data_IF_283307403888
#
_entry.id   IF_283307403888
#
_cell.length_a   1.000
_cell.length_b   1.000
_cell.length_c   1.000
_cell.angle_alpha   90.00
_cell.angle_beta   90.00
_cell.angle_gamma   90.00
#
_symmetry.space_group_name_H-M   'P 1'
#
loop_
_entity.id
_entity.type
_entity.pdbx_description
1 polymer ?
#
# COMPACT_ATOMS: atom_id res chain seq x y z
N UNK A 1 2.40 8.38 -2.05
CA UNK A 1 1.33 8.32 -1.09
C UNK A 1 0.74 9.75 -0.62
N UNK A 2 -0.68 9.97 -0.33
CA UNK A 2 -0.98 11.36 -0.10
C UNK A 2 -1.28 11.10 1.20
N UNK A 3 -0.85 12.58 1.95
CA UNK A 3 -0.69 12.53 3.32
C UNK A 3 -1.76 13.58 4.14
N UNK A 4 -2.46 13.41 4.57
CA UNK A 4 -3.69 14.68 5.22
C UNK A 4 -3.25 15.18 6.80
N UNK A 5 -2.25 16.19 6.78
CA UNK A 5 -1.88 17.26 8.09
C UNK A 5 -3.04 17.82 8.34
N UNK A 6 -3.50 16.75 10.02
CA UNK A 6 -4.79 17.93 10.43
C UNK A 6 -4.03 18.79 11.70
N UNK A 7 -3.67 19.80 10.77
CA UNK A 7 -2.94 20.88 11.82
C UNK A 7 -3.91 21.66 12.86
N UNK A 8 -3.31 21.78 14.30
CA UNK A 8 -4.30 21.75 15.50
C UNK A 8 -3.38 22.86 16.65
N UNK A 9 -2.57 23.86 15.21
CA UNK A 9 -2.13 25.04 15.95
C UNK A 9 -1.48 25.39 15.27
N UNK A 10 -1.15 26.78 15.65
CA UNK A 10 0.00 27.77 14.62
C UNK A 10 1.42 28.23 15.27
N UNK A 11 2.70 28.14 15.15
CA UNK A 11 3.41 28.72 15.87
C UNK A 11 3.20 30.51 16.20
N UNK A 12 3.77 30.41 17.09
CA UNK A 12 3.65 31.74 17.46
C UNK A 12 4.51 32.91 16.92
N UNK A 13 3.94 34.25 16.92
CA UNK A 13 4.73 35.08 16.64
C UNK A 13 5.77 35.16 18.07
N UNK A 14 6.96 35.76 18.07
CA UNK A 14 7.43 36.15 16.74
C UNK A 14 8.74 34.72 15.79
N UNK A 15 8.43 33.57 16.70
CA UNK A 15 9.10 32.80 16.25
C UNK A 15 8.49 31.92 14.66
N UNK A 16 7.38 32.31 14.79
CA UNK A 16 6.99 32.18 12.90
C UNK A 16 7.35 32.36 11.37
N UNK A 17 8.10 34.08 11.76
CA UNK A 17 8.76 34.15 10.46
C UNK A 17 10.54 33.82 11.11
N UNK A 18 10.83 32.95 11.46
CA UNK A 18 12.32 32.74 11.47
C UNK A 18 11.88 30.65 11.29
N UNK A 19 11.14 29.97 11.66
CA UNK A 19 11.20 28.89 12.26
C UNK A 19 10.00 28.24 11.39
N UNK A 20 8.60 28.82 10.72
CA UNK A 20 7.86 28.44 9.93
C UNK A 20 7.13 27.97 10.42
N UNK A 21 5.90 27.26 10.06
CA UNK A 21 4.74 26.81 10.60
C UNK A 21 5.02 25.15 11.12
N UNK A 22 3.71 24.52 11.55
CA UNK A 22 4.23 23.06 11.95
C UNK A 22 4.20 22.43 10.76
N UNK A 23 3.14 22.56 9.70
CA UNK A 23 3.27 21.64 8.06
C UNK A 23 4.58 22.23 7.80
N UNK A 24 5.20 23.18 7.58
CA UNK A 24 6.35 23.13 6.88
C UNK A 24 7.65 22.35 7.88
N UNK A 25 7.50 22.29 9.22
CA UNK A 25 8.44 21.25 9.58
C UNK A 25 8.03 19.71 9.55
N UNK A 26 6.92 19.38 9.10
CA UNK A 26 6.74 17.99 9.28
C UNK A 26 6.90 18.05 7.70
N UNK A 27 6.54 18.66 6.48
CA UNK A 27 7.06 18.65 5.17
C UNK A 27 9.09 18.52 5.29
N UNK A 28 9.69 18.81 5.97
CA UNK A 28 10.88 19.13 6.37
C UNK A 28 11.44 18.12 6.93
N UNK A 29 10.62 17.15 8.02
CA UNK A 29 10.86 15.45 8.31
C UNK A 29 10.65 15.29 7.39
N UNK A 30 9.79 15.25 6.40
CA UNK A 30 9.62 14.11 5.29
C UNK A 30 10.35 14.23 4.26
N UNK A 31 11.32 15.30 3.76
CA UNK A 31 12.19 16.11 2.99
C UNK A 31 12.76 14.17 2.33
N UNK A 32 12.96 14.50 1.15
CA UNK A 32 12.80 13.17 0.78
C UNK A 32 12.51 11.82 0.66
N UNK A 33 11.07 11.86 0.85
CA UNK A 33 9.74 10.95 0.61
C UNK A 33 8.98 11.40 -0.58
N UNK A 34 8.22 10.75 -1.06
CA UNK A 34 6.97 10.97 -1.71
C UNK A 34 6.34 10.57 -1.44
N UNK A 35 5.60 12.09 -0.65
CA UNK A 35 4.51 12.35 -0.43
C UNK A 35 3.74 13.79 -1.34
N UNK A 36 2.58 13.13 -1.36
CA UNK A 36 1.20 14.65 -1.78
C UNK A 36 1.00 15.24 -0.75
N UNK A 37 1.24 16.16 -0.19
CA UNK A 37 0.56 17.13 1.30
C UNK A 37 -0.83 17.80 0.67
N UNK A 38 -1.44 17.37 1.83
CA UNK A 38 -3.08 18.33 1.91
C UNK A 38 -2.75 18.49 3.57
N UNK A 39 -3.14 19.78 3.44
CA UNK A 39 -2.84 20.38 4.90
C UNK A 39 -4.81 20.44 5.36
N UNK A 40 -5.01 20.16 6.21
CA UNK A 40 -6.01 20.26 6.90
C UNK A 40 -6.76 21.09 8.55
N UNK A 41 -7.00 22.51 8.22
CA UNK A 41 -6.99 22.86 9.46
C UNK A 41 -7.99 23.40 10.83
N UNK A 42 -7.81 22.28 11.36
CA UNK A 42 -8.49 21.52 12.05
C UNK A 42 -8.40 22.03 13.62
N UNK A 43 -8.00 23.29 14.00
CA UNK A 43 -8.09 24.00 14.62
C UNK A 43 -9.06 25.30 14.25
N UNK A 44 -9.05 25.39 12.84
CA UNK A 44 -10.58 26.29 12.17
C UNK A 44 -11.47 25.32 12.15
N UNK A 45 -12.10 23.94 12.65
CA UNK A 45 -12.80 23.27 11.92
C UNK A 45 -12.77 22.48 10.65
N UNK A 46 -11.70 22.41 9.98
CA UNK A 46 -11.50 22.16 9.19
C UNK A 46 -11.38 20.76 8.50
N UNK A 47 -11.51 19.51 8.54
CA UNK A 47 -11.49 18.04 8.79
C UNK A 47 -12.03 17.52 7.27
N UNK A 48 -11.35 16.41 6.91
CA UNK A 48 -11.73 15.40 5.90
C UNK A 48 -12.74 15.25 5.94
N UNK A 49 -13.63 14.94 4.50
CA UNK A 49 -15.18 14.70 4.56
C UNK A 49 -15.47 13.73 4.93
N UNK A 50 -14.14 12.79 4.24
CA UNK A 50 -14.14 11.07 3.64
C UNK A 50 -12.42 10.91 4.41
N UNK A 51 -13.17 9.51 4.70
CA UNK A 51 -11.42 8.62 5.41
C UNK A 51 -10.49 8.42 4.40
N UNK A 52 -11.06 8.25 3.17
CA UNK A 52 -10.28 8.02 2.24
C UNK A 52 -9.51 9.03 1.01
N UNK A 53 -10.01 10.39 1.45
CA UNK A 53 -9.01 11.92 0.57
C UNK A 53 -7.92 12.01 1.10
N UNK A 54 -7.37 10.78 1.75
CA UNK A 54 -5.45 10.63 1.92
C UNK A 54 -5.19 9.24 2.21
N UNK A 55 -4.31 9.00 1.71
CA UNK A 55 -3.76 7.16 2.03
C UNK A 55 -3.36 7.04 3.53
N UNK A 56 -3.20 8.28 4.58
CA UNK A 56 -3.39 8.31 6.04
C UNK A 56 -3.06 9.78 6.44
N UNK A 57 -3.27 9.77 7.42
CA UNK A 57 -3.68 10.86 8.44
C UNK A 57 -2.00 11.13 9.33
N UNK A 58 -2.03 12.81 9.66
CA UNK A 58 -1.22 12.85 10.86
C UNK A 58 -1.72 14.53 11.21
N UNK A 59 -1.77 14.17 13.12
CA UNK A 59 -2.31 14.76 14.01
C UNK A 59 -1.08 15.82 14.69
N UNK A 60 -0.62 17.05 14.51
CA UNK A 60 -0.14 17.77 15.14
C UNK A 60 0.07 18.06 16.43
N UNK A 61 0.95 18.18 16.72
CA UNK A 61 1.17 18.82 18.58
C UNK A 61 0.57 20.84 18.94
N UNK A 62 -0.55 20.82 19.75
CA UNK A 62 -0.85 21.70 20.03
C UNK A 62 -0.48 22.03 21.27
N UNK A 63 -0.80 23.50 21.50
CA UNK A 63 -0.55 24.47 22.70
C UNK A 63 -2.13 23.77 23.87
N UNK A 64 -3.14 23.21 23.38
CA UNK A 64 -4.63 23.41 24.07
C UNK A 64 -4.31 21.54 25.01
N UNK A 65 -5.00 21.96 25.56
CA UNK A 65 -5.33 20.26 26.47
C UNK A 65 -5.87 19.34 25.62
N UNK A 66 -5.69 18.12 25.62
CA UNK A 66 -6.98 17.38 24.92
C UNK A 66 -8.62 17.37 25.53
N UNK A 67 -8.56 18.07 26.68
CA UNK A 67 -9.58 18.14 27.27
C UNK A 67 -10.29 19.32 27.54
N UNK A 68 -9.59 20.43 26.92
CA UNK A 68 -10.58 21.77 26.98
C UNK A 68 -11.30 21.89 26.61
N UNK A 69 -12.58 22.85 26.67
CA UNK A 69 -13.76 22.65 25.80
C UNK A 69 -13.68 23.18 25.11
N UNK A 70 -13.19 22.82 24.38
CA UNK A 70 -13.05 23.85 22.37
C UNK A 70 -13.86 22.93 21.45
N UNK A 71 -14.92 23.81 20.62
CA UNK A 71 -15.64 22.43 19.94
C UNK A 71 -14.87 22.05 18.94
N UNK A 72 -13.84 22.65 18.13
CA UNK A 72 -12.76 22.08 17.63
C UNK A 72 -12.37 20.45 17.60
N UNK A 73 -11.85 20.17 18.96
CA UNK A 73 -11.14 19.13 19.74
C UNK A 73 -12.74 18.64 19.79
N UNK A 74 -13.47 18.65 20.22
CA UNK A 74 -14.45 17.21 20.28
C UNK A 74 -15.09 16.62 18.85
N UNK A 75 -15.20 17.59 17.86
CA UNK A 75 -14.90 16.99 16.37
C UNK A 75 -14.33 16.32 16.08
N UNK A 76 -13.01 17.03 16.35
CA UNK A 76 -11.56 16.06 15.59
C UNK A 76 -11.20 14.68 16.58
N UNK A 77 -12.02 14.64 17.91
CA UNK A 77 -11.92 13.40 18.55
C UNK A 77 -13.17 12.31 18.12
N UNK A 78 -14.43 13.01 17.72
CA UNK A 78 -15.31 12.35 17.11
C UNK A 78 -14.96 11.85 15.56
N UNK A 79 -14.36 12.70 14.45
CA UNK A 79 -13.39 12.01 13.58
C UNK A 79 -12.36 10.82 13.64
N UNK A 80 -11.67 10.99 14.98
CA UNK A 80 -10.11 9.91 15.24
C UNK A 80 -11.27 8.23 15.46
N UNK A 81 -12.27 8.90 16.10
CA UNK A 81 -13.22 7.55 16.02
C UNK A 81 -13.60 6.62 15.12
N UNK A 82 -13.94 7.76 14.14
CA UNK A 82 -14.32 7.08 12.78
C UNK A 82 -13.19 6.92 12.06
N UNK A 83 -12.26 7.52 12.04
CA UNK A 83 -10.87 6.98 11.23
C UNK A 83 -10.41 5.93 12.10
N UNK A 84 -10.45 5.56 13.33
CA UNK A 84 -10.38 4.15 14.07
C UNK A 84 -10.90 2.97 13.85
N UNK A 85 -12.05 3.30 13.87
CA UNK A 85 -12.93 2.19 12.92
C UNK A 85 -12.95 1.85 11.31
N UNK A 86 -12.54 2.92 10.79
CA UNK A 86 -12.51 3.03 9.10
C UNK A 86 -11.04 1.75 9.09
N UNK A 87 -10.30 1.94 10.18
CA UNK A 87 -8.51 1.56 10.21
C UNK A 87 -7.38 2.28 9.23
N UNK A 88 -7.84 4.11 9.18
CA UNK A 88 -7.28 4.53 8.41
C UNK A 88 -5.95 5.08 9.10
N UNK A 89 -4.64 4.53 8.07
CA UNK A 89 -3.38 5.26 9.21
C UNK A 89 -3.51 5.97 9.19
N UNK A 90 -2.89 6.08 10.77
CA UNK A 90 -2.98 7.48 11.45
C UNK A 90 -2.17 7.82 12.49
N UNK A 91 -0.91 9.10 12.54
CA UNK A 91 0.02 9.56 13.44
C UNK A 91 -0.71 10.83 14.39
N UNK A 92 -0.25 10.16 15.75
CA UNK A 92 -0.89 11.57 16.28
C UNK A 92 0.44 11.76 17.05
N UNK A 93 1.08 13.01 17.45
CA UNK A 93 2.26 13.87 17.59
C UNK A 93 1.81 14.84 18.95
N UNK A 94 2.58 14.56 19.72
CA UNK A 94 2.28 15.47 21.12
C UNK A 94 0.72 15.84 21.57
N UNK A 95 -0.27 16.61 21.43
CA UNK A 95 -1.31 17.03 21.38
C UNK A 95 -2.04 15.70 20.62
N UNK A 96 -1.87 15.64 19.53
CA UNK A 96 -2.36 14.36 18.90
C UNK A 96 -2.58 12.48 19.07
N UNK A 97 -1.09 12.67 19.77
CA UNK A 97 -0.99 11.68 20.89
C UNK A 97 -1.93 11.28 21.87
N UNK A 98 -1.98 12.64 22.77
CA UNK A 98 -2.66 12.78 24.08
C UNK A 98 -4.59 12.50 23.12
N UNK A 99 -4.58 13.14 22.34
CA UNK A 99 -6.19 13.26 21.61
C UNK A 99 -6.67 11.85 21.37
N UNK A 100 -5.80 11.16 20.38
CA UNK A 100 -5.98 9.84 20.25
C UNK A 100 -6.60 9.14 21.30
N UNK A 101 -5.87 8.98 21.88
CA UNK A 101 -5.57 8.31 23.31
C UNK A 101 -6.93 8.64 24.19
N UNK A 102 -6.96 9.92 24.33
CA UNK A 102 -8.49 10.56 25.20
C UNK A 102 -9.68 10.15 24.23
N UNK A 103 -9.88 10.05 22.94
CA UNK A 103 -10.74 10.05 21.61
C UNK A 103 -11.44 8.43 22.08
N UNK A 104 -10.20 7.58 22.45
CA UNK A 104 -10.56 6.25 22.80
C UNK A 104 -10.47 5.44 23.81
N UNK A 105 -10.92 6.31 24.55
CA UNK A 105 -11.35 5.92 25.93
C UNK A 105 -9.75 5.77 26.76
N UNK A 106 -8.93 5.85 26.68
CA UNK A 106 -7.82 6.26 27.67
C UNK A 106 -8.06 7.58 28.34
N UNK A 107 -6.93 7.85 29.16
CA UNK A 107 -7.21 9.04 30.01
C UNK A 107 -5.86 9.91 30.33
N UNK A 108 -6.00 11.44 29.92
CA UNK A 108 -5.00 12.07 29.26
C UNK A 108 -5.00 12.94 30.82
N UNK A 109 -4.23 14.18 31.12
CA UNK A 109 -3.68 14.69 32.26
C UNK A 109 -2.67 15.48 32.38
N UNK A 110 -2.11 16.28 33.77
CA UNK A 110 -1.28 17.22 33.57
C UNK A 110 -0.19 16.25 34.42
N UNK A 111 1.04 15.81 34.00
CA UNK A 111 2.06 14.68 34.45
C UNK A 111 2.44 15.36 36.14
N UNK A 112 2.58 14.65 36.72
CA UNK A 112 2.83 14.95 38.47
C UNK A 112 3.84 15.47 38.37
N UNK A 113 5.14 15.91 37.27
CA UNK A 113 6.41 15.95 37.43
C UNK A 113 6.37 17.68 36.94
N UNK A 114 5.30 17.95 36.06
CA UNK A 114 5.10 19.46 35.52
C UNK A 114 5.62 18.82 33.86
N UNK A 115 6.06 20.23 33.51
CA UNK A 115 6.78 20.63 32.62
C UNK A 115 7.95 19.80 32.10
N UNK A 116 7.83 18.98 31.07
CA UNK A 116 9.19 18.30 30.38
C UNK A 116 9.14 19.31 29.17
N UNK A 117 10.42 19.86 29.22
CA UNK A 117 10.62 20.44 27.82
C UNK A 117 12.61 20.06 27.73
N UNK A 118 12.91 19.87 26.55
CA UNK A 118 14.80 19.60 25.76
C UNK A 118 14.53 18.26 25.42
N UNK A 119 15.75 17.63 25.17
CA UNK A 119 15.86 16.24 24.66
C UNK A 119 15.87 15.48 25.24
N UNK A 120 15.23 14.41 25.41
CA UNK A 120 15.17 13.08 26.67
C UNK A 120 15.21 12.07 26.05
N UNK A 121 15.65 10.88 26.68
CA UNK A 121 16.14 9.70 26.26
C UNK A 121 14.39 8.90 26.44
N UNK A 122 14.82 8.03 25.29
CA UNK A 122 13.44 6.97 25.98
C UNK A 122 13.40 5.69 25.11
N UNK A 123 13.13 4.74 26.18
CA UNK A 123 13.34 3.19 25.80
C UNK A 123 12.31 2.54 24.94
N UNK A 124 13.09 1.42 24.49
CA UNK A 124 12.29 0.70 23.93
C UNK A 124 11.51 -0.11 24.88
N UNK A 125 10.39 -0.82 25.32
CA UNK A 125 9.92 -2.31 25.64
C UNK A 125 10.28 -3.24 25.53
N UNK A 126 9.88 -4.46 26.52
CA UNK A 126 10.37 -5.53 25.67
C UNK A 126 9.13 -6.29 24.65
N UNK A 127 8.29 -5.37 24.72
CA UNK A 127 6.79 -5.89 23.37
C UNK A 127 7.21 -5.20 22.27
N UNK A 128 7.92 -4.25 22.51
CA UNK A 128 8.49 -3.81 21.10
C UNK A 128 9.36 -5.34 20.45
N UNK A 129 8.36 -5.27 18.99
CA UNK A 129 8.99 -5.98 17.98
C UNK A 129 9.15 -5.77 16.65
N UNK A 130 10.18 -5.69 16.36
CA UNK A 130 10.65 -4.82 14.86
C UNK A 130 9.43 -5.52 13.68
N UNK A 131 9.25 -6.56 14.02
CA UNK A 131 8.08 -7.70 12.87
C UNK A 131 7.30 -6.42 12.57
N UNK A 132 6.38 -5.87 13.80
CA UNK A 132 5.04 -5.18 13.46
C UNK A 132 5.31 -3.84 12.69
N UNK A 133 6.72 -3.35 12.08
CA UNK A 133 6.45 -2.20 11.57
C UNK A 133 6.89 -2.97 9.62
N UNK A 134 7.19 -4.16 9.42
CA UNK A 134 7.36 -4.73 8.07
C UNK A 134 9.25 -4.68 7.79
N UNK A 135 9.86 -5.27 8.84
CA UNK A 135 11.24 -5.35 8.01
C UNK A 135 12.13 -4.19 7.81
N UNK A 136 11.67 -3.19 7.56
CA UNK A 136 12.81 -2.33 7.38
C UNK A 136 12.94 -1.65 8.67
N UNK A 137 12.67 -1.81 9.67
CA UNK A 137 13.30 -1.66 11.19
C UNK A 137 14.57 -2.18 11.38
N UNK A 138 15.22 -2.98 10.74
CA UNK A 138 16.48 -3.54 11.16
C UNK A 138 17.95 -1.75 11.22
N UNK A 139 17.96 -2.07 12.59
CA UNK A 139 19.04 -0.90 12.47
C UNK A 139 20.73 -1.60 12.64
N UNK A 140 21.71 -1.16 12.25
CA UNK A 140 22.92 -1.23 11.76
C UNK A 140 23.56 -0.58 13.37
N UNK A 141 23.61 -1.57 14.12
CA UNK A 141 24.47 -1.38 15.41
C UNK A 141 23.58 -1.18 16.93
N UNK A 142 24.29 -0.89 17.38
CA UNK A 142 24.34 -1.38 18.99
C UNK A 142 23.55 0.15 20.10
N UNK A 143 23.55 0.68 19.16
CA UNK A 143 21.72 2.17 19.61
C UNK A 143 20.62 1.88 19.79
N UNK A 144 19.96 0.45 20.11
CA UNK A 144 18.63 -0.05 19.74
C UNK A 144 17.90 -0.16 20.80
N UNK A 145 18.18 0.10 22.04
CA UNK A 145 17.87 0.42 23.40
C UNK A 145 16.89 1.33 23.48
N UNK A 146 17.38 2.35 23.12
CA UNK A 146 16.64 3.86 23.18
C UNK A 146 16.59 5.08 22.08
N UNK A 147 15.78 5.78 22.18
CA UNK A 147 16.09 7.11 21.15
C UNK A 147 15.95 8.87 21.90
N UNK A 148 16.71 9.37 21.61
CA UNK A 148 16.18 11.04 22.01
C UNK A 148 15.47 11.57 21.16
N UNK A 149 14.46 12.20 21.93
CA UNK A 149 13.62 13.48 20.49
C UNK A 149 13.40 14.84 21.74
N UNK A 150 12.80 15.52 20.91
CA UNK A 150 12.45 16.79 21.72
C UNK A 150 10.97 16.80 22.62
N UNK A 151 10.79 17.42 23.99
CA UNK A 151 9.90 17.39 24.51
C UNK A 151 9.46 18.81 24.73
N UNK A 152 8.02 18.75 24.38
CA UNK A 152 7.73 20.27 24.87
C UNK A 152 5.62 20.33 25.07
N UNK A 153 5.55 19.10 26.78
CA UNK A 153 4.41 19.20 27.05
C UNK A 153 4.50 19.21 28.59
N UNK A 154 3.45 19.38 29.16
CA UNK A 154 3.10 19.54 30.65
C UNK A 154 2.17 18.42 30.89
N UNK A 155 1.28 17.90 29.83
CA UNK A 155 0.16 16.54 29.92
C UNK A 155 0.67 15.53 29.08
N UNK A 156 0.29 14.47 29.96
CA UNK A 156 0.24 13.14 29.33
C UNK A 156 -0.38 12.15 29.28
N UNK A 157 -0.29 11.11 28.47
CA UNK A 157 -1.10 9.63 28.65
C UNK A 157 -1.08 8.64 29.88
N UNK A 158 -2.10 9.17 30.76
CA UNK A 158 -1.92 8.73 32.10
C UNK A 158 -2.44 7.02 32.44
N UNK A 159 -3.38 6.98 31.51
CA UNK A 159 -4.04 5.45 30.92
C UNK A 159 -4.20 5.19 29.30
N UNK A 160 -3.58 4.42 29.16
CA UNK A 160 -3.68 4.09 27.63
C UNK A 160 -4.61 3.82 27.58
N UNK A 161 -5.69 3.97 26.04
CA UNK A 161 -6.62 3.67 25.18
C UNK A 161 -6.95 1.82 25.07
N UNK A 162 -7.60 1.23 25.11
CA UNK A 162 -7.94 -0.33 25.08
C UNK A 162 -7.50 -0.97 23.78
N UNK A 163 -6.57 -1.91 24.40
CA UNK A 163 -6.21 -2.81 23.20
C UNK A 163 -4.55 -1.86 22.10
N UNK A 164 -3.87 -0.62 22.82
CA UNK A 164 -2.90 0.09 22.94
C UNK A 164 -1.79 -0.75 23.18
N UNK A 165 -0.86 -0.85 22.67
CA UNK A 165 0.73 -1.49 22.76
C UNK A 165 1.66 -0.74 23.15
N UNK A 166 2.19 -0.32 24.50
CA UNK A 166 3.13 0.37 24.28
C UNK A 166 4.61 0.18 24.32
N UNK A 167 5.02 1.20 23.43
CA UNK A 167 6.48 0.77 22.34
C UNK A 167 7.45 1.53 22.83
N UNK A 168 7.28 2.46 23.82
CA UNK A 168 8.71 3.39 24.30
C UNK A 168 8.10 4.12 25.44
N UNK A 169 8.91 4.18 26.20
CA UNK A 169 8.45 4.97 27.80
C UNK A 169 10.11 5.71 27.71
N UNK A 170 10.02 6.94 28.55
CA UNK A 170 10.66 7.84 29.14
C UNK A 170 10.63 7.72 30.61
N UNK A 171 12.05 8.32 30.96
CA UNK A 171 11.76 8.41 32.94
C UNK A 171 10.79 10.11 32.92
N UNK A 172 9.61 9.61 34.27
CA UNK A 172 8.99 11.12 33.77
C UNK A 172 7.40 10.99 32.51
N UNK A 173 7.41 10.14 31.62
CA UNK A 173 6.90 10.10 30.50
C UNK A 173 6.65 8.67 30.11
N UNK A 174 6.03 7.97 30.70
CA UNK A 174 5.55 6.49 30.92
C UNK A 174 5.15 6.24 29.66
N UNK A 175 3.99 7.35 28.86
CA UNK A 175 3.51 6.68 27.52
C UNK A 175 4.00 7.58 26.77
N UNK A 176 5.83 7.24 25.73
CA UNK A 176 6.58 8.44 24.72
C UNK A 176 5.86 7.85 23.87
N UNK A 177 5.84 6.62 23.44
CA UNK A 177 5.25 6.02 22.22
C UNK A 177 4.35 4.73 22.25
N UNK A 178 3.04 4.65 21.53
CA UNK A 178 2.44 3.36 21.46
C UNK A 178 1.98 3.44 20.08
N UNK A 179 1.22 1.71 19.85
CA UNK A 179 0.26 1.84 18.93
C UNK A 179 -0.95 0.90 19.04
N UNK A 180 -1.62 1.67 18.71
CA UNK A 180 -2.83 0.55 18.29
C UNK A 180 -3.75 -0.18 16.97
N UNK A 181 -3.31 -1.53 17.09
CA UNK A 181 -3.05 -2.40 16.11
C UNK A 181 -1.86 -1.96 14.88
N UNK A 182 -2.24 -1.96 13.74
CA UNK A 182 -1.63 -1.92 13.04
C UNK A 182 -1.42 -0.67 12.39
N UNK A 183 -2.80 0.33 12.52
CA UNK A 183 -3.06 1.45 11.60
C UNK A 183 -2.77 2.85 12.68
N UNK A 184 -2.96 2.87 14.12
CA UNK A 184 -2.80 4.04 14.81
C UNK A 184 -1.02 4.01 15.25
N UNK A 185 -0.39 4.97 15.03
CA UNK A 185 1.14 5.42 16.08
C UNK A 185 0.78 6.53 16.51
N UNK A 186 1.63 6.69 17.76
CA UNK A 186 1.52 7.65 18.55
C UNK A 186 2.74 7.86 18.90
N UNK A 187 3.13 9.39 19.10
CA UNK A 187 4.60 9.61 19.53
C UNK A 187 4.52 11.13 20.40
N UNK A 188 4.93 11.02 21.46
CA UNK A 188 4.87 12.66 22.87
C UNK A 188 5.52 13.24 22.21
N UNK A 189 7.03 13.22 21.75
CA UNK A 189 8.03 14.07 21.62
C UNK A 189 7.69 14.15 20.19
N UNK A 190 8.42 15.16 19.94
CA UNK A 190 8.41 16.03 18.84
C UNK A 190 9.07 15.44 17.65
N UNK A 191 9.49 14.67 16.67
CA UNK A 191 10.55 14.60 15.85
C UNK A 191 10.49 15.88 14.55
N UNK A 192 9.59 16.43 14.51
CA UNK A 192 9.56 17.67 13.47
C UNK A 192 10.15 18.90 13.69
N UNK A 193 10.40 19.29 14.97
CA UNK A 193 11.00 20.19 15.99
C UNK A 193 12.65 20.15 16.00
N UNK A 194 13.23 21.39 15.36
CA UNK A 194 14.50 21.15 15.05
C UNK A 194 15.12 21.73 16.45
N UNK A 195 16.51 21.61 17.06
CA UNK A 195 16.63 22.55 18.62
C UNK A 195 17.12 23.88 18.28
N UNK A 196 16.64 24.53 17.13
CA UNK A 196 16.90 26.09 17.18
C UNK A 196 15.36 26.67 17.40
N UNK A 197 14.37 26.04 17.11
CA UNK A 197 13.18 26.70 17.10
C UNK A 197 13.08 26.00 18.61
N UNK A 198 13.05 24.98 19.46
CA UNK A 198 13.02 24.52 20.59
C UNK A 198 13.69 25.24 21.76
N UNK A 199 14.99 26.18 21.28
CA UNK A 199 15.85 26.82 22.10
C UNK A 199 14.92 28.02 22.30
N UNK A 200 14.58 28.85 21.16
CA UNK A 200 13.70 29.99 20.98
C UNK A 200 12.45 29.72 21.97
N UNK A 201 11.75 28.57 21.36
CA UNK A 201 10.39 28.57 22.68
C UNK A 201 10.29 28.31 23.83
N UNK A 202 11.57 28.20 23.78
CA UNK A 202 12.24 27.92 25.63
C UNK A 202 12.37 28.70 26.23
N UNK A 203 12.90 30.17 26.12
CA UNK A 203 13.22 31.06 26.23
C UNK A 203 11.60 31.58 26.36
N UNK A 204 11.16 31.88 24.91
CA UNK A 204 10.19 32.71 25.21
C UNK A 204 8.80 32.26 26.17
N UNK A 205 8.96 30.74 26.69
CA UNK A 205 8.33 30.16 27.71
C UNK A 205 9.05 29.92 29.12
N UNK A 206 9.94 30.88 29.06
CA UNK A 206 10.25 30.64 30.66
C UNK A 206 9.09 31.17 31.43
N UNK A 207 8.58 32.18 31.47
CA UNK A 207 7.96 32.75 32.29
C UNK A 207 6.53 32.03 32.99
N UNK A 208 6.51 31.02 32.38
CA UNK A 208 5.30 29.60 32.11
C UNK A 208 6.13 28.64 32.83
N UNK A 209 7.44 27.90 32.69
CA UNK A 209 8.08 27.00 32.75
C UNK A 209 8.72 26.74 33.81
N UNK A 210 9.41 28.29 33.99
CA UNK A 210 10.72 28.15 34.86
C UNK A 210 12.01 27.86 34.71
N UNK A 211 12.73 29.09 35.62
CA UNK A 211 13.97 29.29 35.04
C UNK A 211 15.13 27.74 34.74
N UNK A 212 14.72 26.91 35.98
CA UNK A 212 15.76 25.93 36.08
C UNK A 212 15.13 25.09 35.32
N UNK A 213 13.78 24.66 34.82
CA UNK A 213 13.59 23.67 34.07
C UNK A 213 13.89 24.58 32.41
N UNK A 214 13.93 25.61 32.02
CA UNK A 214 14.21 26.24 30.97
C UNK A 214 15.71 25.77 31.20
N UNK A 215 16.49 26.54 31.97
CA UNK A 215 17.82 26.21 32.03
C UNK A 215 18.41 24.65 31.28
N UNK A 216 17.69 23.79 32.41
CA UNK A 216 17.74 22.60 32.06
C UNK A 216 17.27 21.88 30.69
N UNK A 217 17.04 22.39 30.10
CA UNK A 217 16.16 21.65 28.48
C UNK A 217 17.07 22.59 28.19
N UNK A 218 17.60 24.01 27.76
CA UNK A 218 18.32 24.15 27.30
C UNK A 218 19.94 23.53 26.95
N UNK A 219 20.40 23.19 28.03
CA UNK A 219 21.82 22.20 28.36
C UNK A 219 20.63 21.13 27.87
N UNK A 220 20.12 20.17 27.73
CA UNK A 220 19.84 19.02 27.12
C UNK A 220 20.13 19.10 25.87
N UNK A 221 20.25 20.08 24.82
CA UNK A 221 20.07 20.67 23.40
C UNK A 221 21.23 20.37 23.23
N UNK A 222 22.13 19.91 23.84
CA UNK A 222 23.54 18.82 23.61
C UNK A 222 23.19 17.95 23.15
N UNK A 223 22.45 17.26 23.51
CA UNK A 223 22.12 15.67 23.18
C UNK A 223 21.98 15.56 21.99
N UNK A 224 22.33 14.28 21.22
CA UNK A 224 21.94 14.06 19.95
C UNK A 224 20.24 13.99 20.06
N UNK A 225 19.85 14.29 19.02
CA UNK A 225 18.40 13.77 18.34
C UNK A 225 18.13 12.12 17.52
N UNK A 226 17.05 11.92 17.59
CA UNK A 226 16.83 10.61 16.41
C UNK A 226 16.15 11.27 15.39
N UNK A 227 15.04 11.91 15.21
CA UNK A 227 14.39 12.36 14.39
C UNK A 227 14.96 12.06 12.85
N UNK A 228 15.74 11.94 12.61
CA UNK A 228 15.37 11.11 11.10
C UNK A 228 14.97 9.37 11.34
N UNK A 229 15.92 8.79 12.40
CA UNK A 229 15.35 7.55 12.79
C UNK A 229 13.33 7.57 13.01
N UNK A 230 12.41 8.32 13.52
CA UNK A 230 11.95 8.14 14.08
C UNK A 230 10.78 8.90 12.69
N UNK A 231 11.74 9.48 12.03
CA UNK A 231 10.88 9.95 10.40
C UNK A 231 10.54 8.53 9.55
N UNK A 232 11.70 7.80 9.49
CA UNK A 232 11.40 6.73 9.18
C UNK A 232 10.87 5.90 9.68
N UNK A 233 10.37 5.63 11.01
CA UNK A 233 9.47 4.89 11.53
C UNK A 233 7.73 5.58 10.75
N UNK A 234 8.00 6.59 10.83
CA UNK A 234 6.72 7.45 10.80
C UNK A 234 6.27 7.08 8.97
N UNK A 235 7.47 7.11 8.30
CA UNK A 235 6.92 6.51 6.87
C UNK A 235 6.53 5.75 6.46
N UNK A 236 7.60 4.43 7.03
CA UNK A 236 7.21 3.05 7.00
C UNK A 236 5.97 2.45 7.59
N UNK A 237 5.40 3.64 8.70
CA UNK A 237 4.19 2.74 9.36
C UNK A 237 3.03 3.43 8.06
N UNK A 238 3.36 4.49 7.37
CA UNK A 238 2.35 4.84 6.21
C UNK A 238 2.10 3.91 5.38
N UNK A 239 3.69 3.45 5.10
CA UNK A 239 3.66 2.51 3.79
C UNK A 239 4.00 3.86 3.03
N UNK A 240 5.07 4.82 2.95
CA UNK A 240 5.62 5.89 2.17
C UNK A 240 7.07 5.08 1.53
N UNK A 241 7.21 5.24 0.52
CA UNK A 241 8.74 4.74 -0.09
C UNK A 241 9.68 6.47 -0.24
N UNK A 242 10.83 6.08 0.07
CA UNK A 242 12.10 7.04 -0.43
C UNK A 242 12.33 7.56 -1.50
N UNK A 243 12.63 8.68 -2.00
CA UNK A 243 13.27 8.66 -3.22
C UNK A 243 13.70 8.13 -3.66
N UNK A 244 15.16 7.85 -3.24
CA UNK A 244 16.31 6.74 -3.24
C UNK A 244 16.17 5.75 -3.59
N UNK A 245 14.94 5.29 -2.82
CA UNK A 245 14.20 3.81 -3.32
C UNK A 245 13.61 3.37 -3.98
N UNK A 246 13.06 4.45 -5.40
CA UNK A 246 12.26 4.58 -6.64
C UNK A 246 13.50 3.65 -7.58
N UNK A 247 13.38 2.71 -7.46
CA UNK A 247 14.24 1.80 -8.29
C UNK A 247 13.88 0.24 -8.27
N UNK A 248 13.42 -0.20 -9.73
CA UNK A 248 12.85 -1.23 -9.86
C UNK A 248 14.09 -2.40 -10.39
N UNK A 249 14.72 -3.53 -9.95
CA UNK A 249 15.55 -4.63 -10.16
C UNK A 249 14.60 -5.95 -10.85
N UNK A 250 13.19 -5.87 -10.56
CA UNK A 250 12.42 -6.83 -10.85
C UNK A 250 11.02 -6.35 -11.74
N UNK A 251 10.32 -7.11 -12.82
CA UNK A 251 8.85 -6.98 -12.96
C UNK A 251 8.07 -8.09 -12.73
N UNK A 252 7.29 -8.23 -12.36
CA UNK A 252 7.02 -9.72 -12.38
C UNK A 252 5.13 -9.25 -13.31
N UNK A 253 4.54 -10.24 -13.78
CA UNK A 253 3.97 -10.09 -14.52
C UNK A 253 2.60 -11.16 -13.95
N UNK A 254 1.50 -10.60 -14.66
CA UNK A 254 0.00 -11.69 -15.08
C UNK A 254 0.05 -12.12 -16.25
N UNK A 255 -0.12 -13.47 -16.85
CA UNK A 255 -0.47 -13.85 -17.72
C UNK A 255 -1.53 -13.64 -18.60
N UNK A 256 -2.72 -13.84 -17.68
CA UNK A 256 -4.21 -14.08 -18.71
C UNK A 256 -4.95 -12.52 -18.24
N UNK A 257 -5.15 -11.66 -19.30
CA UNK A 257 -5.95 -10.81 -19.47
C UNK A 257 -4.83 -9.53 -19.03
N UNK A 258 -3.31 -9.99 -18.61
CA UNK A 258 -2.34 -8.71 -18.75
C UNK A 258 -1.27 -8.89 -20.13
N UNK A 259 -0.69 -10.16 -20.61
CA UNK A 259 0.15 -10.06 -21.60
C UNK A 259 -0.75 -10.94 -22.74
N UNK A 260 -1.41 -12.41 -22.11
CA UNK A 260 -2.53 -13.03 -23.26
C UNK A 260 -3.77 -12.28 -23.22
N UNK A 261 -4.57 -11.92 -23.94
CA UNK A 261 -5.83 -11.40 -24.44
C UNK A 261 -6.60 -12.29 -24.23
N UNK A 262 -7.15 -12.54 -23.34
CA UNK A 262 -8.39 -14.06 -23.51
C UNK A 262 -9.78 -13.98 -24.15
N UNK A 263 -9.79 -13.05 -24.75
CA UNK A 263 -11.15 -13.38 -25.71
C UNK A 263 -10.67 -13.50 -26.53
N UNK A 264 -9.60 -12.65 -27.51
CA UNK A 264 -8.84 -12.98 -28.62
C UNK A 264 -8.39 -14.70 -28.49
N UNK A 265 -7.93 -15.24 -27.66
CA UNK A 265 -7.39 -16.44 -27.34
C UNK A 265 -9.12 -17.47 -27.75
N UNK A 266 -9.47 -16.93 -26.77
CA UNK A 266 -11.19 -17.83 -26.82
C UNK A 266 -11.67 -18.03 -28.04
N UNK A 267 -11.54 -16.95 -28.84
CA UNK A 267 -12.26 -16.58 -30.19
C UNK A 267 -11.32 -17.79 -31.13
N UNK A 268 -9.87 -17.50 -31.01
CA UNK A 268 -9.34 -18.42 -31.36
C UNK A 268 -9.41 -19.52 -31.55
N UNK A 269 -9.42 -20.45 -30.93
CA UNK A 269 -9.80 -21.77 -30.39
C UNK A 269 -10.79 -22.09 -30.38
N UNK A 270 -11.97 -21.54 -30.87
CA UNK A 270 -13.59 -21.88 -31.38
C UNK A 270 -13.43 -21.75 -32.44
N UNK A 271 -12.21 -21.28 -33.20
CA UNK A 271 -12.78 -21.40 -34.34
C UNK A 271 -11.76 -22.59 -35.32
N UNK A 272 -10.82 -23.00 -34.21
CA UNK A 272 -10.16 -24.35 -34.53
C UNK A 272 -10.34 -25.00 -33.99
N UNK A 273 -11.34 -25.21 -32.52
CA UNK A 273 -12.79 -26.14 -32.56
C UNK A 273 -13.57 -26.37 -33.32
N UNK A 274 -14.05 -25.67 -34.02
CA UNK A 274 -15.72 -25.57 -35.12
C UNK A 274 -14.33 -26.24 -36.76
N UNK A 275 -13.67 -26.25 -36.76
CA UNK A 275 -12.82 -26.77 -38.25
C UNK A 275 -12.27 -28.25 -37.78
N UNK A 276 -12.19 -28.89 -36.10
CA UNK A 276 -11.97 -30.01 -36.34
C UNK A 276 -13.10 -30.88 -35.58
N UNK A 277 -14.29 -30.52 -34.96
CA UNK A 277 -15.42 -31.04 -35.24
C UNK A 277 -16.82 -30.64 -35.99
N UNK A 278 -16.61 -31.75 -37.09
CA UNK A 278 -17.14 -31.47 -38.21
C UNK A 278 -18.91 -31.41 -38.10
N UNK A 279 -19.09 -32.49 -36.84
CA UNK A 279 -20.81 -32.29 -36.55
C UNK A 279 -21.51 -30.65 -35.82
N UNK A 280 -20.13 -29.89 -35.72
CA UNK A 280 -20.25 -28.43 -35.83
C UNK A 280 -21.06 -27.97 -36.85
N UNK A 281 -20.24 -27.80 -37.97
CA UNK A 281 -20.14 -27.38 -38.80
C UNK A 281 -21.64 -27.95 -40.36
N UNK A 282 -21.62 -28.86 -39.78
CA UNK A 282 -22.81 -29.22 -40.41
C UNK A 282 -24.54 -28.45 -39.77
N UNK A 283 -24.50 -28.22 -38.85
CA UNK A 283 -25.71 -27.14 -37.98
C UNK A 283 -25.30 -25.54 -38.27
N UNK A 284 -24.08 -25.23 -37.57
CA UNK A 284 -23.96 -23.85 -37.97
C UNK A 284 -23.05 -23.12 -38.75
N UNK A 285 -23.02 -22.35 -39.04
CA UNK A 285 -21.76 -21.17 -39.52
C UNK A 285 -20.51 -20.74 -38.67
N UNK A 286 -19.03 -21.15 -38.29
CA UNK A 286 -18.10 -20.21 -37.77
C UNK A 286 -18.42 -19.38 -37.12
N UNK A 287 -18.27 -18.46 -37.58
CA UNK A 287 -18.51 -17.03 -37.14
C UNK A 287 -19.86 -16.75 -35.91
N UNK A 288 -21.02 -17.81 -36.47
CA UNK A 288 -22.40 -18.11 -35.76
C UNK A 288 -21.74 -18.89 -34.33
N UNK A 289 -20.83 -20.13 -34.44
CA UNK A 289 -20.87 -20.82 -33.06
C UNK A 289 -19.90 -20.07 -32.63
N UNK A 290 -18.97 -18.93 -32.92
CA UNK A 290 -17.93 -18.61 -31.81
C UNK A 290 -18.94 -17.69 -31.34
N UNK A 291 -19.55 -16.76 -32.04
CA UNK A 291 -20.45 -15.96 -31.44
C UNK A 291 -21.41 -16.11 -30.50
N UNK A 292 -22.33 -17.17 -30.53
CA UNK A 292 -22.65 -18.20 -29.68
C UNK A 292 -22.17 -18.24 -28.25
N UNK A 293 -20.80 -18.78 -28.02
CA UNK A 293 -20.08 -19.40 -27.15
C UNK A 293 -19.71 -18.46 -26.10
N UNK A 294 -19.08 -17.49 -27.04
CA UNK A 294 -18.96 -16.43 -26.17
C UNK A 294 -19.58 -15.40 -25.59
N UNK A 295 -21.17 -15.00 -25.97
CA UNK A 295 -22.36 -14.55 -25.81
C UNK A 295 -22.51 -14.95 -24.10
N UNK A 296 -22.30 -16.54 -23.98
CA UNK A 296 -22.75 -17.38 -22.77
C UNK A 296 -21.51 -17.50 -22.23
N UNK A 297 -20.84 -16.84 -22.13
CA UNK A 297 -19.69 -17.42 -21.14
C UNK A 297 -19.58 -16.58 -19.73
N UNK A 298 -20.41 -15.68 -19.45
CA UNK A 298 -20.21 -14.91 -18.27
C UNK A 298 -19.20 -14.43 -17.62
N UNK A 299 -18.23 -13.47 -18.72
CA UNK A 299 -16.80 -13.21 -18.19
C UNK A 299 -16.17 -14.54 -17.60
N UNK A 300 -16.41 -15.50 -18.14
CA UNK A 300 -15.71 -17.00 -17.83
C UNK A 300 -15.65 -17.54 -16.61
N UNK A 301 -16.85 -17.25 -15.78
CA UNK A 301 -17.11 -18.01 -14.64
C UNK A 301 -17.85 -19.17 -15.03
N UNK A 302 -18.82 -19.15 -15.83
CA UNK A 302 -19.56 -20.15 -15.96
C UNK A 302 -18.73 -21.38 -15.99
N UNK A 303 -19.75 -22.87 -15.75
CA UNK A 303 -19.46 -24.12 -15.98
C UNK A 303 -19.43 -24.90 -17.51
N UNK A 304 -18.16 -24.63 -17.99
CA UNK A 304 -17.93 -24.72 -19.38
C UNK A 304 -19.27 -25.83 -20.33
N UNK A 305 -19.23 -26.66 -19.36
CA UNK A 305 -20.44 -27.56 -19.86
C UNK A 305 -21.53 -27.02 -19.87
N UNK A 306 -22.00 -25.73 -19.32
CA UNK A 306 -23.37 -24.75 -18.99
C UNK A 306 -23.34 -23.95 -20.59
N UNK A 307 -22.03 -23.28 -20.31
CA UNK A 307 -21.83 -22.62 -21.46
C UNK A 307 -22.00 -23.09 -22.72
N UNK A 308 -21.36 -23.87 -22.97
CA UNK A 308 -21.15 -25.14 -24.61
C UNK A 308 -23.08 -25.23 -24.92
N UNK A 309 -23.69 -25.60 -23.18
CA UNK A 309 -25.09 -25.95 -23.31
C UNK A 309 -25.62 -25.08 -23.85
N UNK A 310 -25.80 -24.16 -23.06
CA UNK A 310 -26.24 -22.97 -23.71
C UNK A 310 -26.60 -22.31 -25.22
N UNK A 311 -25.06 -22.27 -24.96
CA UNK A 311 -24.51 -22.16 -26.80
C UNK A 311 -25.61 -22.81 -27.88
N UNK A 312 -25.15 -23.83 -27.72
CA UNK A 312 -25.53 -25.08 -28.92
C UNK A 312 -27.27 -24.75 -28.77
N UNK A 313 -27.55 -24.75 -27.80
CA UNK A 313 -29.10 -24.69 -27.61
C UNK A 313 -29.86 -23.50 -27.85
N UNK A 314 -29.27 -22.48 -28.39
CA UNK A 314 -29.72 -21.00 -28.46
C UNK A 314 -29.06 -21.06 -30.49
N UNK A 315 -28.00 -21.74 -30.93
CA UNK A 315 -27.93 -22.36 -32.24
C UNK A 315 -28.86 -23.21 -33.01
N UNK A 316 -29.96 -23.64 -32.21
CA UNK A 316 -30.82 -24.93 -32.72
C UNK A 316 -30.57 -26.45 -32.76
N UNK A 317 -29.34 -26.23 -32.37
CA UNK A 317 -29.05 -27.75 -32.09
C UNK A 317 -29.72 -29.15 -31.26
N UNK A 318 -30.45 -30.21 -31.69
CA UNK A 318 -30.95 -31.14 -30.96
C UNK A 318 -30.42 -31.31 -30.01
N UNK A 319 -31.32 -32.16 -29.16
CA UNK A 319 -30.73 -32.41 -27.18
C UNK A 319 -30.36 -33.62 -27.47
N UNK A 320 -30.38 -34.70 -27.77
CA UNK A 320 -29.45 -35.61 -28.01
C UNK A 320 -27.73 -35.59 -28.21
N UNK A 321 -27.86 -34.58 -29.80
CA UNK A 321 -26.67 -33.97 -29.83
C UNK A 321 -26.16 -33.37 -29.02
N UNK A 322 -26.88 -32.73 -28.12
CA UNK A 322 -25.92 -31.41 -27.23
C UNK A 322 -25.30 -32.29 -26.40
N UNK A 323 -25.93 -33.11 -25.74
CA UNK A 323 -25.77 -34.20 -24.83
C UNK A 323 -24.58 -34.99 -24.74
N UNK A 324 -24.49 -35.46 -26.20
CA UNK A 324 -23.11 -35.79 -26.39
C UNK A 324 -22.08 -35.09 -27.00
N UNK A 325 -22.33 -33.87 -27.21
CA UNK A 325 -21.20 -33.06 -28.33
C UNK A 325 -20.88 -31.99 -26.48
N UNK A 326 -21.36 -31.90 -25.85
CA UNK A 326 -20.65 -31.11 -24.87
C UNK A 326 -19.57 -31.38 -24.26
N UNK A 327 -19.71 -32.67 -23.40
CA UNK A 327 -18.29 -33.26 -23.24
C UNK A 327 -17.25 -33.55 -24.02
N UNK A 328 -17.45 -34.07 -25.48
CA UNK A 328 -16.33 -33.96 -26.11
C UNK A 328 -15.60 -31.99 -26.40
N UNK A 329 -16.40 -31.25 -26.54
CA UNK A 329 -16.12 -30.05 -26.49
C UNK A 329 -15.33 -29.41 -25.29
N UNK A 330 -16.00 -29.81 -24.15
CA UNK A 330 -14.98 -29.40 -23.03
C UNK A 330 -13.71 -30.27 -22.66
N UNK A 331 -13.67 -31.45 -23.39
CA UNK A 331 -12.18 -32.41 -22.95
C UNK A 331 -11.46 -31.41 -23.99
N UNK A 332 -12.07 -31.28 -25.51
CA UNK A 332 -11.25 -30.24 -26.42
C UNK A 332 -10.62 -29.26 -25.68
N UNK A 333 -11.04 -28.44 -25.09
CA UNK A 333 -11.38 -27.04 -24.81
C UNK A 333 -9.64 -26.91 -23.64
N UNK A 334 -9.94 -27.94 -22.67
CA UNK A 334 -9.28 -28.66 -21.59
C UNK A 334 -7.75 -28.80 -22.47
N UNK A 335 -8.12 -29.94 -23.44
CA UNK A 335 -6.80 -30.11 -23.97
C UNK A 335 -5.84 -29.26 -25.07
N UNK A 336 -6.23 -28.53 -25.67
CA UNK A 336 -5.93 -27.47 -26.63
C UNK A 336 -6.17 -25.98 -26.49
N UNK A 337 -6.80 -25.38 -25.80
CA UNK A 337 -7.13 -24.18 -25.73
C UNK A 337 -5.91 -22.97 -25.49
N UNK A 338 -4.91 -23.46 -24.65
CA UNK A 338 -3.67 -23.04 -24.27
C UNK A 338 -2.76 -22.86 -25.46
N UNK A 339 -3.15 -23.56 -27.01
CA UNK A 339 -2.34 -24.07 -27.78
C UNK A 339 -2.50 -22.73 -28.66
N UNK A 340 -3.93 -21.93 -28.63
CA UNK A 340 -4.29 -20.87 -29.43
C UNK A 340 -3.95 -19.61 -28.68
N UNK A 341 -3.41 -19.78 -27.84
CA UNK A 341 -2.80 -18.37 -27.03
C UNK A 341 -2.38 -17.20 -27.73
N UNK A 342 -3.40 -16.02 -27.75
CA UNK A 342 -2.90 -14.76 -28.85
C UNK A 342 -2.56 -13.35 -27.32
N UNK A 343 -1.52 -12.92 -27.88
CA UNK A 343 -0.98 -11.50 -27.16
C UNK A 343 -1.18 -10.61 -27.43
N UNK A 344 -1.91 -9.74 -26.39
CA UNK A 344 -1.87 -8.56 -26.61
C UNK A 344 -1.23 -7.74 -27.63
N UNK A 345 -1.69 -6.63 -28.09
CA UNK A 345 -0.78 -5.70 -29.24
C UNK A 345 0.77 -5.14 -28.84
N UNK A 346 1.77 -5.87 -29.48
CA UNK A 346 3.35 -5.15 -28.72
C UNK A 346 3.97 -5.68 -27.53
N UNK A 347 3.20 -6.69 -27.11
CA UNK A 347 3.47 -7.66 -25.50
C UNK A 347 5.37 -7.91 -26.07
N UNK A 348 5.47 -8.85 -27.11
CA UNK A 348 6.92 -9.86 -27.30
C UNK A 348 7.63 -8.34 -27.32
N UNK A 349 7.29 -7.00 -28.04
CA UNK A 349 9.12 -5.92 -28.13
C UNK A 349 8.67 -5.41 -26.88
N UNK A 350 7.88 -5.09 -26.16
CA UNK A 350 8.04 -4.35 -24.89
C UNK A 350 8.56 -5.52 -23.75
N UNK A 351 8.40 -6.74 -23.95
CA UNK A 351 9.36 -7.94 -22.78
C UNK A 351 10.45 -7.52 -22.92
N UNK A 352 10.92 -7.73 -24.60
CA UNK A 352 12.27 -7.60 -25.46
C UNK A 352 13.31 -6.09 -24.89
N UNK A 353 12.44 -5.14 -24.79
CA UNK A 353 13.08 -3.92 -23.93
C UNK A 353 13.52 -3.98 -22.73
N UNK A 354 12.15 -4.29 -22.04
CA UNK A 354 12.20 -4.34 -20.84
C UNK A 354 13.23 -5.22 -19.83
N UNK A 355 13.31 -6.55 -20.45
CA UNK A 355 14.49 -7.76 -20.22
C UNK A 355 15.77 -7.16 -20.05
N UNK A 356 15.72 -6.07 -21.00
CA UNK A 356 17.71 -5.39 -21.03
C UNK A 356 17.62 -4.74 -19.92
N UNK A 357 16.73 -4.18 -19.15
CA UNK A 357 16.86 -3.31 -17.95
C UNK A 357 16.39 -4.11 -16.66
N UNK A 358 15.32 -4.88 -16.74
CA UNK A 358 15.06 -5.45 -15.58
C UNK A 358 14.72 -7.28 -15.51
N UNK A 359 15.13 -7.54 -14.34
CA UNK A 359 14.88 -9.02 -14.57
C UNK A 359 13.33 -9.56 -14.42
N UNK A 360 13.14 -10.21 -15.63
CA UNK A 360 11.49 -10.79 -15.65
C UNK A 360 11.38 -11.98 -14.75
N UNK A 361 10.15 -12.04 -14.23
CA UNK A 361 9.23 -13.10 -14.17
C UNK A 361 7.64 -13.15 -13.92
N UNK A 362 7.24 -14.32 -14.61
CA UNK A 362 5.32 -14.54 -14.73
C UNK A 362 5.16 -15.20 -13.84
N UNK A 363 4.11 -14.82 -12.73
CA UNK A 363 3.31 -15.69 -11.96
C UNK A 363 1.85 -15.84 -12.53
N UNK A 364 1.10 -16.96 -12.60
CA UNK A 364 -0.11 -16.82 -13.17
C UNK A 364 -0.55 -18.06 -12.41
N UNK A 365 -2.07 -17.76 -12.25
CA UNK A 365 -2.99 -18.18 -11.41
C UNK A 365 -3.67 -19.21 -12.67
N UNK A 366 -4.31 -20.27 -12.55
CA UNK A 366 -4.24 -21.92 -13.49
C UNK A 366 -3.76 -23.42 -13.64
N UNK A 367 -4.21 -23.97 -14.11
CA UNK A 367 -3.42 -25.39 -14.86
C UNK A 367 -2.24 -25.52 -15.10
N UNK A 368 -0.92 -25.94 -14.94
CA UNK A 368 -0.04 -26.16 -15.52
C UNK A 368 0.34 -26.41 -16.94
N UNK A 369 -0.89 -27.85 -17.46
CA UNK A 369 -0.29 -28.05 -18.73
C UNK A 369 -1.14 -27.13 -19.60
N UNK A 370 -1.95 -26.24 -19.25
CA UNK A 370 -3.08 -25.00 -19.82
C UNK A 370 -1.60 -24.01 -20.04
N UNK A 371 -1.27 -23.40 -18.86
CA UNK A 371 -0.40 -22.49 -19.10
C UNK A 371 0.96 -22.76 -19.90
N UNK A 372 1.75 -24.04 -19.77
CA UNK A 372 2.95 -24.09 -20.32
C UNK A 372 2.23 -24.20 -21.93
N UNK A 373 1.38 -24.48 -22.58
CA UNK A 373 0.57 -24.96 -23.72
C UNK A 373 0.67 -23.20 -24.29
N UNK A 374 0.02 -22.31 -23.31
CA UNK A 374 -0.13 -20.57 -23.55
C UNK A 374 1.61 -20.16 -24.09
N UNK A 375 2.50 -20.33 -23.02
CA UNK A 375 3.46 -20.07 -23.24
C UNK A 375 4.83 -20.81 -24.18
N UNK A 376 3.86 -22.16 -24.77
CA UNK A 376 4.81 -22.59 -26.12
C UNK A 376 4.31 -22.24 -27.26
N UNK A 377 2.65 -21.69 -27.11
CA UNK A 377 2.15 -21.22 -28.17
C UNK A 377 2.64 -19.64 -28.69
N UNK A 378 3.19 -19.00 -27.81
CA UNK A 378 3.53 -17.47 -27.71
C UNK A 378 4.96 -16.99 -27.63
N UNK A 379 5.75 -17.99 -27.43
CA UNK A 379 6.73 -18.14 -27.32
C UNK A 379 7.39 -17.25 -25.89
N UNK A 380 6.63 -16.64 -25.37
CA UNK A 380 7.21 -16.06 -24.07
C UNK A 380 8.26 -16.44 -22.95
N UNK A 381 8.06 -17.62 -23.20
CA UNK A 381 9.22 -18.50 -21.45
C UNK A 381 10.43 -17.60 -21.74
N UNK A 382 11.27 -17.32 -22.77
CA UNK A 382 12.83 -17.25 -22.62
C UNK A 382 12.89 -16.07 -22.16
N UNK A 383 11.72 -15.03 -22.08
CA UNK A 383 12.48 -13.70 -21.46
C UNK A 383 12.08 -13.81 -20.06
N UNK A 384 11.46 -14.96 -19.52
CA UNK A 384 11.21 -15.20 -18.11
C UNK A 384 12.67 -15.76 -17.18
N UNK A 385 13.15 -15.21 -16.01
CA UNK A 385 13.96 -16.26 -15.17
C UNK A 385 13.41 -17.18 -13.97
N UNK A 386 11.45 -16.27 -13.99
CA UNK A 386 11.17 -17.38 -13.09
C UNK A 386 9.74 -17.59 -13.80
N UNK A 387 9.09 -18.46 -13.98
CA UNK A 387 7.93 -19.19 -14.28
C UNK A 387 6.77 -19.49 -13.00
N UNK A 388 6.43 -18.89 -12.15
CA UNK A 388 5.55 -19.36 -11.25
C UNK A 388 4.22 -19.61 -11.64
N UNK A 389 4.06 -21.08 -11.82
CA UNK A 389 2.38 -21.30 -12.41
C UNK A 389 1.77 -22.33 -10.47
N UNK A 390 0.28 -21.20 -10.20
CA UNK A 390 -0.11 -21.92 -9.29
C UNK A 390 -0.52 -23.29 -8.51
N UNK A 391 -0.94 -23.96 -9.56
CA UNK A 391 -0.70 -25.52 -9.41
C UNK A 391 0.23 -26.19 -9.24
N UNK A 392 1.37 -25.87 -10.06
CA UNK A 392 2.85 -26.25 -9.33
C UNK A 392 3.48 -25.88 -8.25
N UNK A 393 2.95 -25.00 -7.60
CA UNK A 393 3.34 -24.22 -6.17
C UNK A 393 2.59 -25.29 -5.55
N UNK A 394 0.97 -25.24 -5.77
CA UNK A 394 -0.17 -25.17 -4.46
C UNK A 394 -0.06 -23.96 -3.77
N UNK A 395 0.24 -22.86 -4.24
CA UNK A 395 -0.44 -21.67 -3.55
C UNK A 395 -0.72 -20.63 -5.28
N UNK A 396 -1.61 -19.74 -5.19
CA UNK A 396 -2.13 -19.04 -5.80
C UNK A 396 -2.29 -17.77 -5.46
N UNK A 397 -2.16 -16.41 -6.68
CA UNK A 397 -2.21 -15.06 -6.09
C UNK A 397 -3.70 -15.27 -5.96
N UNK A 398 -4.05 -14.36 -4.42
CA UNK A 398 -2.48 -13.32 -3.77
C UNK A 398 -2.01 -13.48 -2.62
N UNK A 399 -2.48 -15.19 -2.44
CA UNK A 399 -1.29 -15.98 -1.29
C UNK A 399 0.02 -15.50 -1.35
N UNK A 400 0.78 -14.88 0.09
CA UNK A 400 1.96 -14.47 -0.22
C UNK A 400 3.21 -15.08 -1.11
N UNK A 401 2.94 -16.71 -0.65
CA UNK A 401 3.70 -17.61 -1.19
C UNK A 401 4.55 -17.46 -2.24
N UNK A 402 3.44 -17.72 -3.43
CA UNK A 402 3.68 -17.60 -4.93
C UNK A 402 4.58 -16.01 -5.19
N UNK A 403 4.30 -14.83 -4.73
CA UNK A 403 5.21 -13.48 -5.21
C UNK A 403 6.42 -13.89 -4.07
N UNK A 404 6.56 -14.45 -2.69
CA UNK A 404 7.97 -14.91 -1.83
C UNK A 404 8.72 -16.13 -2.90
N UNK A 405 8.16 -16.78 -3.94
CA UNK A 405 9.20 -17.90 -4.11
C UNK A 405 9.89 -16.78 -5.43
N UNK A 406 9.09 -15.98 -6.21
CA UNK A 406 9.78 -15.58 -6.92
C UNK A 406 10.85 -14.11 -6.94
N UNK A 407 10.39 -13.65 -5.57
CA UNK A 407 11.56 -13.09 -4.95
C UNK A 407 12.74 -13.34 -4.73
N UNK A 408 13.02 -14.82 -3.71
CA UNK A 408 13.97 -15.69 -3.21
C UNK A 408 14.67 -15.82 -4.79
N UNK A 409 13.58 -16.81 -5.55
CA UNK A 409 14.63 -17.23 -6.85
C UNK A 409 15.39 -16.62 -7.60
N UNK A 410 14.76 -14.95 -7.85
CA UNK A 410 14.96 -13.81 -8.42
C UNK A 410 16.44 -13.11 -7.33
N UNK A 411 16.51 -13.08 -6.05
CA UNK A 411 17.17 -12.72 -4.89
C UNK A 411 17.21 -11.03 -5.34
N UNK A 412 15.58 -10.83 -4.76
CA UNK A 412 15.10 -9.34 -5.35
C UNK A 412 14.73 -9.01 -3.81
N UNK A 413 14.15 -8.09 -3.38
CA UNK A 413 13.28 -7.77 -1.99
C UNK A 413 12.19 -7.12 -2.54
N UNK A 414 11.04 -7.58 -2.40
CA UNK A 414 9.62 -6.62 -2.73
C UNK A 414 9.91 -5.33 -3.01
N UNK A 415 10.53 -4.63 -1.92
CA UNK A 415 10.39 -3.60 -2.26
C UNK A 415 10.84 -2.52 -3.99
N UNK A 416 11.79 -3.55 -4.15
CA UNK A 416 12.00 -3.20 -5.49
C UNK A 416 11.88 -4.13 -6.81
N UNK A 417 10.69 -4.24 -6.43
CA UNK A 417 9.94 -5.17 -7.54
C UNK A 417 8.31 -4.71 -7.78
N UNK A 418 8.25 -4.55 -9.25
CA UNK A 418 7.10 -3.73 -9.83
C UNK A 418 6.07 -5.35 -10.12
N UNK A 419 4.79 -5.76 -9.73
CA UNK A 419 3.87 -6.13 -10.04
C UNK A 419 2.81 -5.24 -11.02
N UNK A 420 2.38 -6.37 -12.20
CA UNK A 420 2.01 -5.93 -13.23
C UNK A 420 0.77 -7.04 -13.92
N UNK A 421 -0.76 -6.44 -13.75
CA UNK A 421 -1.44 -7.60 -13.71
C UNK A 421 -3.10 -6.84 -13.65
N UNK A 422 -3.84 -7.97 -14.59
CA UNK A 422 -5.19 -7.55 -14.53
C UNK A 422 -6.26 -7.27 -13.11
N UNK A 423 -5.70 -8.31 -12.68
CA UNK A 423 -6.71 -8.78 -11.39
C UNK A 423 -6.33 -7.85 -9.98
N UNK A 424 -7.41 -6.92 -9.38
CA UNK A 424 -7.24 -5.26 -8.75
C UNK A 424 -6.81 -6.71 -7.28
N UNK A 425 -7.54 -7.93 -6.93
CA UNK A 425 -7.26 -8.62 -5.38
C UNK A 425 -5.99 -9.63 -5.53
N UNK A 426 -5.89 -10.47 -6.76
CA UNK A 426 -5.23 -11.41 -7.25
C UNK A 426 -3.49 -10.89 -7.19
N UNK A 427 -3.67 -9.48 -8.11
CA UNK A 427 -2.49 -9.39 -8.30
C UNK A 427 -1.76 -7.93 -7.32
N UNK A 428 -2.70 -7.02 -7.57
CA UNK A 428 -2.90 -5.86 -7.11
C UNK A 428 -2.40 -6.01 -5.31
N UNK A 429 -3.05 -6.18 -4.90
CA UNK A 429 -3.76 -6.60 -3.32
C UNK A 429 -2.74 -6.81 -2.62
N UNK A 430 -2.73 -8.38 -3.14
CA UNK A 430 -1.71 -9.60 -3.20
C UNK A 430 0.03 -8.99 -3.26
N UNK A 431 0.23 -8.19 -3.97
CA UNK A 431 1.78 -7.70 -4.49
C UNK A 431 2.12 -7.09 -3.49
N UNK A 432 0.87 -5.80 -2.94
CA UNK A 432 1.24 -4.67 -2.46
C UNK A 432 1.71 -4.81 -0.89
N UNK A 433 0.44 -6.09 -0.53
CA UNK A 433 0.74 -6.24 1.25
C UNK A 433 2.18 -6.98 1.23
N UNK A 434 2.91 -7.28 0.25
CA UNK A 434 4.24 -7.63 0.59
C UNK A 434 5.42 -6.48 0.23
N UNK A 435 4.80 -5.32 -0.16
CA UNK A 435 5.02 -4.12 -0.37
C UNK A 435 6.26 -3.71 -1.91
N UNK A 436 5.73 -4.36 -2.74
CA UNK A 436 5.56 -4.48 -4.08
C UNK A 436 5.36 -3.14 -4.56
N UNK A 437 5.61 -2.53 -5.70
CA UNK A 437 5.18 -1.12 -6.49
C UNK A 437 4.25 -2.19 -7.64
N UNK A 438 3.20 -1.34 -7.36
CA UNK A 438 1.78 -2.09 -8.60
C UNK A 438 1.20 -1.53 -9.88
N UNK A 439 1.20 -1.78 -11.10
CA UNK A 439 0.93 -1.49 -12.05
C UNK A 439 -0.57 -2.48 -12.41
N UNK A 440 -1.87 -2.24 -12.33
CA UNK A 440 -3.14 -2.78 -12.80
C UNK A 440 -3.34 -2.31 -14.28
N UNK A 441 -3.64 -3.46 -14.97
CA UNK A 441 -3.88 -3.28 -16.75
C UNK A 441 -5.42 -3.60 -16.82
N UNK A 442 -6.48 -2.34 -16.68
CA UNK A 442 -7.82 -2.62 -16.86
C UNK A 442 -8.73 -2.80 -18.22
N UNK A 443 -7.68 -2.52 -19.28
CA UNK A 443 -8.08 -3.08 -21.10
C UNK A 443 -9.55 -2.23 -21.28
N UNK A 444 -8.93 -1.31 -20.66
CA UNK A 444 -10.40 -0.35 -21.30
C UNK A 444 -11.60 -0.81 -20.01
N UNK A 445 -11.57 -2.09 -19.03
CA UNK A 445 -13.16 -1.73 -18.55
C UNK A 445 -12.77 -0.47 -17.57
N UNK A 446 -13.92 0.28 -17.65
CA UNK A 446 -14.47 1.36 -16.46
C UNK A 446 -14.77 0.53 -15.54
N UNK A 447 -14.16 -0.43 -14.81
CA UNK A 447 -14.64 -0.68 -13.64
C UNK A 447 -13.75 0.30 -11.75
N UNK A 448 -14.72 1.20 -11.57
CA UNK A 448 -14.01 1.48 -10.32
C UNK A 448 -13.79 0.51 -9.14
N UNK A 449 -12.39 0.21 -9.11
CA UNK A 449 -11.62 -1.05 -7.91
C UNK A 449 -11.54 0.12 -6.95
N UNK A 450 -12.14 -0.28 -5.48
CA UNK A 450 -11.16 0.78 -4.82
C UNK A 450 -9.81 0.45 -4.11
N UNK A 451 -9.41 -0.91 -4.59
CA UNK A 451 -8.76 -1.32 -4.60
C UNK A 451 -6.65 -0.34 -5.04
N UNK A 452 -6.53 0.59 -4.50
CA UNK A 452 -5.25 1.18 -4.32
C UNK A 452 -3.84 0.04 -5.20
N UNK A 453 -3.57 1.32 -6.31
CA UNK A 453 -2.57 1.17 -6.93
C UNK A 453 -1.93 1.70 -7.58
N UNK A 454 -0.46 1.95 -7.62
CA UNK A 454 0.56 2.79 -7.91
C UNK A 454 0.76 3.16 -9.53
N UNK A 455 0.33 2.64 -10.38
CA UNK A 455 -0.09 2.99 -12.09
C UNK A 455 -1.46 2.15 -12.21
N UNK A 456 -2.54 3.29 -13.18
CA UNK A 456 -3.35 2.05 -13.97
C UNK A 456 -2.80 2.24 -15.20
N UNK A 457 -3.53 1.49 -15.99
CA UNK A 457 -3.01 1.29 -17.54
C UNK A 457 -4.86 1.32 -18.20
N UNK A 458 -4.74 2.20 -19.29
CA UNK A 458 -5.97 0.85 -20.08
C UNK A 458 -5.00 -0.34 -20.93
N UNK A 459 -3.63 0.01 -20.91
CA UNK A 459 -3.51 -0.92 -22.03
C UNK A 459 -2.13 -1.47 -21.72
N UNK A 460 -1.49 -2.43 -22.05
CA UNK A 460 -0.13 -3.14 -20.99
C UNK A 460 0.83 -2.15 -22.08
N UNK A 461 0.20 -1.84 -23.70
CA UNK A 461 1.81 -1.16 -24.38
C UNK A 461 2.14 0.21 -23.73
N UNK A 462 1.18 0.55 -22.72
CA UNK A 462 1.73 1.88 -22.26
C UNK A 462 2.22 1.88 -20.81
N UNK A 463 2.82 0.33 -20.75
CA UNK A 463 3.45 0.24 -19.37
C UNK A 463 5.01 0.49 -19.55
N UNK A 464 5.68 0.50 -20.85
CA UNK A 464 6.86 1.82 -20.54
C UNK A 464 7.36 2.86 -20.42
N UNK A 465 6.39 3.54 -20.80
CA UNK A 465 5.60 5.33 -20.44
C UNK A 465 5.12 5.30 -18.73
N UNK A 466 4.82 4.50 -18.33
CA UNK A 466 4.36 4.63 -17.03
C UNK A 466 5.31 4.07 -16.01
N UNK A 467 6.29 3.62 -16.29
CA UNK A 467 7.30 2.85 -15.56
C UNK A 467 8.95 4.38 -15.81
N UNK A 468 8.48 4.79 -16.88
CA UNK A 468 9.32 6.20 -16.96
C UNK A 468 9.07 7.43 -15.71
N UNK A 469 7.40 7.58 -15.73
CA UNK A 469 6.34 8.08 -15.06
C UNK A 469 6.90 8.20 -13.49
N UNK A 470 7.11 6.67 -13.21
CA UNK A 470 7.36 6.41 -11.95
C UNK A 470 8.53 6.56 -11.64
N UNK A 471 9.31 7.07 -12.24
CA UNK A 471 10.92 7.68 -12.46
C UNK A 471 11.87 5.99 -12.28
N UNK A 472 11.42 4.96 -13.23
CA UNK A 472 11.86 3.41 -12.89
C UNK A 472 12.80 3.37 -13.86
N UNK A 473 12.81 4.07 -15.14
CA UNK A 473 13.37 3.90 -16.36
C UNK A 473 14.22 5.16 -16.56
N UNK A 474 15.52 5.24 -17.12
CA UNK A 474 15.60 6.40 -17.36
C UNK A 474 15.43 7.53 -18.96
N UNK A 475 15.10 8.37 -19.32
CA UNK A 475 14.17 8.66 -20.23
C UNK A 475 15.16 9.28 -21.19
#
# INVERSE_FOLDING_TARGET
MKLGILQTDHVREPLWEEHGDYDAMFMGLFAGQLLDIQVYHALEGELPRSMNECDGYLITGSRFSSYDPEPWIENLKAWVVLAHHARCKLIGVCFGHQLIADALGGHVGPAETGWRVGVYPNKFTESWDSSLMHSTLEPEGSDNEQFNLLFSHQDQVLDMPLGAVLLASGEDCPCAMYMIDDHILCVQGHPEMNKAYVSDLLEMRRPVIGDDLVDHGLASLAMPTHQPRVARWMTSFLGARTASAVRADALLFDLDGTLVDREATMAAFLKMQWDEMPEISTVCERETFVSAVLSHQEGGYAAKSNTYGSALSSLEFDAALIDRLVPELVHHLDAFYGSTAALFPGVTSMLEDLSKQFRLALITNGNTACQQRKLQATDLSHFFEVIAISQDLGEKKPSPGIFRHCFETLGVSPEVVVMIGDNPENDISGARALGCMTVLVNNGENGQSDIQTDQALNNISELPVALRRMGLVDG
#
